data_IF_499321855207
#
_entry.id   IF_499321855207
#
_cell.length_a   1.000
_cell.length_b   1.000
_cell.length_c   1.000
_cell.angle_alpha   90.00
_cell.angle_beta   90.00
_cell.angle_gamma   90.00
#
_symmetry.space_group_name_H-M   'P 1'
#
loop_
_entity.id
_entity.type
_entity.pdbx_description
1 polymer ?
#
# COMPACT_ATOMS: atom_id res chain seq x y z
N UNK A 1 59.08 37.21 11.96
CA UNK A 1 57.79 36.84 12.98
C UNK A 1 56.70 35.89 11.78
N UNK A 2 57.43 34.93 11.89
CA UNK A 2 56.88 33.65 11.86
C UNK A 2 55.21 33.35 12.09
N UNK A 3 54.21 33.57 11.97
CA UNK A 3 52.86 33.35 12.45
C UNK A 3 52.15 31.81 11.96
N UNK A 4 52.83 30.95 12.83
CA UNK A 4 52.17 29.59 13.18
C UNK A 4 50.64 29.56 12.92
N UNK A 5 49.63 28.52 12.29
CA UNK A 5 48.43 28.70 12.25
C UNK A 5 47.87 27.46 13.63
N UNK A 6 47.50 27.99 14.76
CA UNK A 6 46.59 26.80 15.40
C UNK A 6 45.76 26.13 15.16
N UNK A 7 45.31 25.33 14.79
CA UNK A 7 44.29 23.93 14.41
C UNK A 7 44.25 23.35 15.85
N UNK A 8 43.54 23.77 16.22
CA UNK A 8 42.61 22.80 16.96
C UNK A 8 41.14 23.18 17.21
N UNK A 9 40.33 22.89 16.29
CA UNK A 9 39.00 22.93 16.90
C UNK A 9 38.66 21.39 17.34
N UNK A 10 38.52 21.12 18.61
CA UNK A 10 38.20 19.90 19.05
C UNK A 10 36.58 19.66 19.11
N UNK A 11 36.29 18.93 18.17
CA UNK A 11 35.04 18.41 17.90
C UNK A 11 34.70 17.35 18.87
N UNK A 12 34.46 17.78 20.18
CA UNK A 12 34.23 16.48 21.13
C UNK A 12 32.38 15.95 20.63
N UNK A 13 32.56 14.94 19.89
CA UNK A 13 31.45 13.93 18.81
C UNK A 13 31.32 13.48 20.48
N UNK A 14 30.04 14.54 20.81
CA UNK A 14 28.70 13.62 21.41
C UNK A 14 28.44 12.68 21.39
N UNK A 15 28.36 11.44 21.17
CA UNK A 15 27.91 10.03 21.00
C UNK A 15 26.25 10.28 21.34
N UNK A 16 25.80 11.07 20.58
CA UNK A 16 23.92 10.96 20.44
C UNK A 16 23.70 9.33 20.71
N UNK A 17 23.56 8.74 21.85
CA UNK A 17 22.86 7.51 22.29
C UNK A 17 21.27 7.88 21.85
N UNK A 18 21.69 6.93 20.41
CA UNK A 18 20.23 7.13 19.69
C UNK A 18 18.94 6.06 20.81
N UNK A 19 18.32 6.81 21.89
CA UNK A 19 17.12 6.37 23.04
C UNK A 19 17.03 4.85 21.85
N UNK A 20 17.59 3.38 22.65
CA UNK A 20 16.34 2.36 21.68
C UNK A 20 15.04 2.62 21.10
N UNK A 21 14.42 2.33 20.17
CA UNK A 21 13.05 2.54 19.94
C UNK A 21 12.05 2.05 21.02
N UNK A 22 11.31 2.10 21.27
CA UNK A 22 10.10 1.80 22.76
C UNK A 22 10.22 0.22 22.42
N UNK A 23 9.98 -0.32 22.97
CA UNK A 23 9.34 -2.09 22.98
C UNK A 23 8.48 -2.14 21.61
N UNK A 24 9.38 -2.39 20.65
CA UNK A 24 8.69 -3.27 19.53
C UNK A 24 6.86 -3.45 19.36
N UNK A 25 6.22 -2.35 19.18
CA UNK A 25 4.82 -2.73 19.34
C UNK A 25 4.50 -3.40 18.13
N UNK A 26 3.71 -4.26 18.01
CA UNK A 26 3.34 -5.37 16.86
C UNK A 26 2.39 -4.39 16.34
N UNK A 27 2.69 -4.38 15.17
CA UNK A 27 1.60 -3.06 13.92
C UNK A 27 0.21 -3.23 14.38
N UNK A 28 0.15 -4.49 14.40
CA UNK A 28 -1.29 -5.09 13.92
C UNK A 28 -2.23 -4.87 15.71
N UNK A 29 -1.32 -4.92 16.92
CA UNK A 29 -1.84 -4.57 17.80
C UNK A 29 -2.10 -3.22 17.96
N UNK A 30 -1.11 -2.33 17.70
CA UNK A 30 -1.27 -0.91 17.38
C UNK A 30 -2.34 -0.74 16.44
N UNK A 31 -2.66 -1.29 15.29
CA UNK A 31 -3.89 -0.91 14.21
C UNK A 31 -5.40 -1.25 15.37
N UNK A 32 -5.23 -2.65 16.70
CA UNK A 32 -6.24 -2.95 17.00
C UNK A 32 -6.69 -1.77 18.20
N UNK A 33 -5.25 -1.37 18.18
CA UNK A 33 -6.32 -0.34 19.88
C UNK A 33 -6.68 1.32 19.29
N UNK A 34 -6.07 1.66 17.94
CA UNK A 34 -6.24 2.49 17.63
C UNK A 34 -7.84 2.58 16.90
N UNK A 35 -7.84 1.04 16.15
CA UNK A 35 -9.38 1.30 15.59
C UNK A 35 -10.68 0.97 17.23
N UNK A 36 -10.16 0.92 17.78
CA UNK A 36 -10.89 0.39 19.13
C UNK A 36 -11.36 1.79 19.44
N UNK A 37 -10.09 2.06 19.76
CA UNK A 37 -10.16 3.82 20.51
C UNK A 37 -11.32 4.63 19.63
N UNK A 38 -11.23 4.98 18.48
CA UNK A 38 -12.19 5.20 16.92
C UNK A 38 -13.75 4.67 17.06
N UNK A 39 -13.73 3.41 17.03
CA UNK A 39 -14.70 2.61 16.86
C UNK A 39 -15.86 2.40 18.12
N UNK A 40 -15.66 2.67 18.95
CA UNK A 40 -16.16 2.48 20.37
C UNK A 40 -17.03 3.45 20.39
N UNK A 41 -16.39 4.16 20.43
CA UNK A 41 -17.10 5.65 21.07
C UNK A 41 -18.13 6.60 19.66
N UNK A 42 -17.76 5.56 18.48
CA UNK A 42 -18.79 5.92 17.34
C UNK A 42 -20.12 5.47 17.56
N UNK A 43 -19.51 4.29 17.47
CA UNK A 43 -21.09 3.31 17.70
C UNK A 43 -21.90 3.33 19.20
N UNK A 44 -21.04 4.20 20.07
CA UNK A 44 -22.14 4.61 21.14
C UNK A 44 -22.68 5.58 21.23
N UNK A 45 -22.26 6.39 20.18
CA UNK A 45 -22.76 7.80 19.84
C UNK A 45 -24.21 7.50 18.89
N UNK A 46 -23.63 6.98 17.64
CA UNK A 46 -24.40 6.37 16.59
C UNK A 46 -25.76 5.42 17.27
N UNK A 47 -25.46 4.67 17.84
CA UNK A 47 -26.87 4.05 18.49
C UNK A 47 -27.66 4.33 18.84
N UNK A 48 -28.06 5.69 19.68
CA UNK A 48 -29.10 5.82 20.47
C UNK A 48 -29.96 6.93 19.11
N UNK A 49 -28.83 7.30 17.83
CA UNK A 49 -29.77 8.29 17.21
C UNK A 49 -30.39 6.99 15.78
N UNK A 50 -30.00 6.32 15.62
CA UNK A 50 -30.26 5.00 14.67
C UNK A 50 -31.67 4.41 15.00
N UNK A 51 -32.26 4.48 13.54
CA UNK A 51 -33.49 3.38 14.08
C UNK A 51 -32.87 1.92 14.42
N UNK A 52 -33.84 1.24 15.08
CA UNK A 52 -33.43 0.18 15.80
C UNK A 52 -32.96 -1.15 14.86
N UNK A 53 -33.36 -1.40 14.05
CA UNK A 53 -33.31 -2.28 12.76
C UNK A 53 -31.87 -2.15 12.68
N UNK A 54 -31.25 -1.00 12.21
CA UNK A 54 -29.88 -0.21 12.40
C UNK A 54 -28.59 -0.21 12.80
N UNK A 55 -28.77 -0.13 14.60
CA UNK A 55 -28.28 -0.17 15.32
C UNK A 55 -28.45 -1.26 15.96
N UNK A 56 -29.19 -2.10 15.83
CA UNK A 56 -28.46 -3.50 15.88
C UNK A 56 -27.98 -4.34 15.19
N UNK A 57 -27.73 -4.23 13.38
CA UNK A 57 -26.70 -4.04 12.36
C UNK A 57 -25.54 -3.46 12.94
N UNK A 58 -25.50 -2.50 12.89
CA UNK A 58 -24.14 -1.55 13.94
C UNK A 58 -23.81 -2.46 14.61
N UNK A 59 -24.64 -2.60 16.00
CA UNK A 59 -23.61 -3.55 17.00
C UNK A 59 -23.20 -4.71 17.02
N UNK A 60 -23.81 -5.33 15.84
CA UNK A 60 -23.50 -6.95 15.27
C UNK A 60 -22.48 -6.97 14.79
N UNK A 61 -22.01 -6.16 13.74
CA UNK A 61 -20.87 -5.70 12.82
C UNK A 61 -19.92 -5.25 13.55
N UNK A 62 -20.07 -4.54 14.36
CA UNK A 62 -19.24 -3.86 15.51
C UNK A 62 -18.82 -4.79 16.46
N UNK A 63 -19.29 -6.18 16.52
CA UNK A 63 -18.98 -6.76 17.41
C UNK A 63 -18.01 -8.00 16.74
N UNK A 64 -18.42 -7.91 15.75
CA UNK A 64 -17.59 -8.97 14.21
C UNK A 64 -16.44 -8.55 14.10
N UNK A 65 -16.10 -7.28 13.96
CA UNK A 65 -15.58 -6.16 13.48
C UNK A 65 -14.24 -6.68 14.69
N UNK A 66 -14.65 -6.55 16.31
CA UNK A 66 -13.90 -6.30 17.30
C UNK A 66 -13.10 -8.32 17.38
N UNK A 67 -13.85 -8.91 17.08
CA UNK A 67 -13.29 -10.71 17.43
C UNK A 67 -12.80 -10.62 15.81
N UNK A 68 -12.73 -10.34 14.55
CA UNK A 68 -11.32 -10.12 13.75
C UNK A 68 -10.19 -9.19 13.83
N UNK A 69 -10.14 -8.41 14.58
CA UNK A 69 -9.00 -7.42 14.63
C UNK A 69 -8.29 -8.15 16.07
N UNK A 70 -9.21 -8.74 17.15
CA UNK A 70 -8.24 -9.61 17.76
C UNK A 70 -7.50 -10.66 17.87
N UNK A 71 -8.30 -11.38 16.09
CA UNK A 71 -7.70 -12.70 16.25
C UNK A 71 -6.63 -12.17 15.09
N UNK A 72 -6.22 -10.95 14.12
CA UNK A 72 -5.52 -10.34 13.70
C UNK A 72 -3.98 -9.76 14.26
N UNK A 73 -4.72 -9.01 15.51
CA UNK A 73 -3.84 -8.82 16.31
C UNK A 73 -2.48 -9.98 16.83
N UNK A 74 -3.32 -10.75 16.85
CA UNK A 74 -2.69 -12.21 17.55
C UNK A 74 -1.61 -13.01 16.38
N UNK A 75 -2.21 -12.67 15.19
CA UNK A 75 -0.81 -12.51 14.06
C UNK A 75 0.29 -12.40 14.43
N UNK A 76 1.23 -12.92 14.25
CA UNK A 76 2.82 -12.43 14.18
C UNK A 76 3.61 -12.33 13.30
N UNK A 77 3.59 -11.00 12.63
CA UNK A 77 3.59 -10.40 11.28
C UNK A 77 5.52 -11.19 10.94
N UNK A 78 6.41 -10.99 12.00
CA UNK A 78 7.22 -11.59 12.03
C UNK A 78 7.64 -12.88 11.56
N UNK A 79 6.62 -13.53 11.83
CA UNK A 79 6.67 -15.26 11.40
C UNK A 79 6.21 -15.70 10.15
N UNK A 80 5.38 -14.35 9.88
CA UNK A 80 4.92 -14.70 8.12
C UNK A 80 6.58 -14.14 7.48
N UNK A 81 6.77 -15.25 6.89
CA UNK A 81 8.12 -15.70 6.07
C UNK A 81 7.86 -14.57 4.86
N UNK A 82 8.84 -14.03 4.27
CA UNK A 82 8.40 -13.68 3.05
C UNK A 82 8.41 -14.03 1.99
N UNK A 83 8.89 -15.01 1.97
CA UNK A 83 8.65 -16.61 1.06
C UNK A 83 6.71 -16.42 0.95
N UNK A 84 6.28 -16.51 1.98
CA UNK A 84 4.78 -16.58 1.79
C UNK A 84 4.33 -15.55 1.21
N UNK A 85 4.40 -14.46 1.08
CA UNK A 85 4.10 -13.34 0.41
C UNK A 85 4.46 -13.49 -0.84
N UNK A 86 5.14 -13.96 -1.10
CA UNK A 86 5.84 -13.98 -2.51
C UNK A 86 4.45 -14.22 -3.84
N UNK A 87 4.18 -15.37 -3.04
CA UNK A 87 2.71 -15.60 -4.61
C UNK A 87 1.77 -14.30 -4.37
N UNK A 88 1.42 -13.96 -3.54
CA UNK A 88 0.49 -12.74 -3.45
C UNK A 88 0.87 -11.91 -4.35
N UNK A 89 2.23 -11.21 -4.12
CA UNK A 89 2.98 -10.20 -5.06
C UNK A 89 3.14 -10.51 -6.40
N UNK A 90 3.61 -11.72 -6.31
CA UNK A 90 3.42 -12.24 -8.10
C UNK A 90 1.87 -11.80 -8.67
N UNK A 91 0.77 -12.50 -8.33
CA UNK A 91 -0.44 -12.32 -8.52
C UNK A 91 -0.80 -10.63 -8.87
N UNK A 92 -0.54 -10.11 -7.90
CA UNK A 92 -0.58 -8.49 -7.68
C UNK A 92 -0.17 -8.37 -9.05
N UNK A 93 1.45 -8.22 -9.10
CA UNK A 93 2.34 -7.97 -10.57
C UNK A 93 1.79 -8.52 -11.82
N UNK A 94 0.84 -9.74 -11.92
CA UNK A 94 0.15 -10.43 -12.94
C UNK A 94 -1.25 -9.72 -13.48
N UNK A 95 -1.89 -9.13 -12.23
CA UNK A 95 -3.00 -8.35 -12.47
C UNK A 95 -3.04 -7.38 -13.19
N UNK A 96 -1.87 -6.15 -12.76
CA UNK A 96 -1.78 -5.20 -13.04
C UNK A 96 -1.28 -5.21 -14.79
N UNK A 97 0.04 -6.53 -14.93
CA UNK A 97 0.19 -6.39 -16.46
C UNK A 97 -1.13 -6.96 -17.49
N UNK A 98 -1.68 -7.91 -16.57
CA UNK A 98 -3.06 -8.08 -17.27
C UNK A 98 -4.19 -7.49 -17.96
N UNK A 99 -4.41 -6.49 -16.78
CA UNK A 99 -5.61 -5.27 -16.71
C UNK A 99 -5.15 -4.21 -17.79
N UNK A 100 -3.73 -3.81 -17.69
CA UNK A 100 -3.05 -2.91 -18.63
C UNK A 100 -3.25 -3.63 -19.82
N UNK A 101 -2.93 -4.42 -20.20
CA UNK A 101 -2.72 -5.44 -21.07
C UNK A 101 -4.69 -5.13 -21.86
N UNK A 102 -5.37 -5.73 -21.22
CA UNK A 102 -6.73 -5.73 -21.39
C UNK A 102 -7.18 -3.97 -21.67
N UNK A 103 -6.97 -3.32 -20.86
CA UNK A 103 -7.18 -1.78 -21.45
C UNK A 103 -6.88 -1.28 -22.36
N UNK A 104 -5.65 -1.69 -22.82
CA UNK A 104 -5.18 -1.28 -24.01
C UNK A 104 -5.93 -1.57 -25.17
N UNK A 105 -6.27 -3.20 -25.74
CA UNK A 105 -7.46 -3.68 -26.46
C UNK A 105 -8.82 -3.07 -26.32
N UNK A 106 -9.19 -2.84 -25.05
CA UNK A 106 -10.45 -2.06 -24.93
C UNK A 106 -10.42 -0.72 -25.69
N UNK A 107 -9.21 0.21 -25.56
CA UNK A 107 -9.27 1.54 -25.97
C UNK A 107 -8.70 1.03 -27.73
N UNK A 108 -8.63 0.35 -27.87
CA UNK A 108 -8.17 0.10 -29.26
C UNK A 108 -9.29 -0.17 -29.84
N UNK A 109 -10.46 -1.20 -29.55
CA UNK A 109 -11.84 -1.46 -29.82
C UNK A 109 -12.44 -0.21 -29.83
N UNK A 110 -12.30 1.17 -28.71
CA UNK A 110 -13.41 2.03 -28.67
C UNK A 110 -12.84 3.00 -29.77
N UNK A 111 -11.37 3.17 -29.94
CA UNK A 111 -10.93 4.11 -31.17
C UNK A 111 -11.46 3.60 -32.36
N UNK A 112 -11.18 2.47 -33.13
CA UNK A 112 -11.32 1.75 -34.04
C UNK A 112 -12.91 2.52 -34.43
N UNK A 113 -14.24 2.09 -33.15
CA UNK A 113 -14.99 2.09 -33.87
C UNK A 113 -15.59 3.42 -33.34
N UNK A 114 -15.02 4.48 -33.04
CA UNK A 114 -15.36 5.81 -33.42
C UNK A 114 -14.86 6.67 -34.22
N UNK A 115 -13.45 5.99 -34.91
CA UNK A 115 -12.50 6.90 -35.90
C UNK A 115 -12.46 5.35 -36.86
N UNK A 116 -13.16 4.76 -37.73
CA UNK A 116 -12.46 3.77 -38.38
C UNK A 116 -11.77 4.52 -39.99
N UNK A 117 -11.33 5.20 -39.83
CA UNK A 117 -10.45 5.71 -41.03
C UNK A 117 -9.28 6.21 -39.90
N UNK A 118 -8.62 6.13 -38.63
CA UNK A 118 -7.68 5.96 -38.26
C UNK A 118 -7.20 5.18 -38.87
N UNK A 119 -5.44 5.44 -39.48
CA UNK A 119 -4.37 4.64 -39.94
C UNK A 119 -3.75 4.04 -38.71
N UNK A 120 -3.04 3.32 -38.55
CA UNK A 120 -2.08 2.27 -37.10
C UNK A 120 -0.69 3.65 -36.68
N UNK A 121 -0.50 4.14 -37.75
CA UNK A 121 0.19 5.46 -37.48
C UNK A 121 -0.11 6.84 -36.55
N UNK A 122 -1.58 6.87 -36.65
CA UNK A 122 -2.26 8.28 -35.87
C UNK A 122 -3.01 7.77 -34.93
N UNK A 123 -2.53 6.70 -34.30
CA UNK A 123 -2.97 6.25 -33.03
C UNK A 123 -1.90 6.87 -31.62
N UNK A 124 -0.83 7.45 -32.50
CA UNK A 124 0.03 8.26 -31.74
C UNK A 124 -0.74 9.49 -30.92
N UNK A 125 -1.30 10.18 -31.63
CA UNK A 125 -1.96 11.36 -31.32
C UNK A 125 -3.07 11.00 -30.18
N UNK A 126 -3.38 9.70 -29.78
CA UNK A 126 -4.28 9.44 -28.54
C UNK A 126 -3.13 9.08 -27.22
N UNK A 127 -2.06 9.43 -27.36
CA UNK A 127 -0.99 9.05 -26.71
C UNK A 127 -1.18 9.37 -25.21
N UNK A 128 -2.18 10.34 -24.87
CA UNK A 128 -2.27 10.70 -23.67
C UNK A 128 -2.88 9.73 -23.13
N UNK A 129 -3.94 9.05 -23.73
CA UNK A 129 -5.41 8.54 -23.18
C UNK A 129 -4.48 6.77 -23.33
N UNK A 130 -3.75 6.37 -23.66
CA UNK A 130 -3.19 4.79 -23.32
C UNK A 130 -2.13 5.02 -22.74
N UNK A 131 -0.66 6.45 -22.64
CA UNK A 131 0.26 6.45 -21.53
C UNK A 131 0.14 5.90 -20.54
N UNK A 132 -1.31 6.05 -19.85
CA UNK A 132 -1.92 5.69 -18.09
C UNK A 132 -1.81 4.31 -18.16
N UNK A 133 -2.26 3.04 -19.19
CA UNK A 133 -2.21 2.26 -18.88
C UNK A 133 -0.56 1.24 -19.30
N UNK A 134 -0.14 2.05 -20.37
CA UNK A 134 1.54 1.67 -20.53
C UNK A 134 2.34 1.60 -19.33
N UNK A 135 2.21 2.44 -18.37
CA UNK A 135 2.75 3.04 -17.11
C UNK A 135 2.60 1.99 -16.30
N UNK A 136 0.95 1.75 -16.03
CA UNK A 136 0.49 0.50 -15.22
C UNK A 136 1.08 -0.38 -15.93
N UNK A 137 0.70 -1.38 -16.78
CA UNK A 137 1.80 -2.23 -17.00
C UNK A 137 3.39 -2.81 -16.94
N UNK A 138 4.14 -1.61 -17.12
CA UNK A 138 5.65 -1.38 -16.96
C UNK A 138 5.36 -1.60 -15.51
N UNK A 139 4.86 -0.71 -14.50
CA UNK A 139 4.88 -1.44 -13.33
C UNK A 139 4.60 -2.75 -12.70
N UNK A 140 3.48 -3.17 -13.39
CA UNK A 140 3.10 -4.61 -13.17
C UNK A 140 4.74 -5.35 -13.22
N UNK A 141 5.03 -4.86 -14.55
CA UNK A 141 6.37 -5.88 -14.87
C UNK A 141 7.39 -5.60 -14.11
N UNK A 142 7.30 -4.59 -13.53
CA UNK A 142 8.63 -4.27 -12.63
C UNK A 142 8.68 -4.79 -11.31
N UNK A 143 7.10 -4.41 -10.98
CA UNK A 143 7.02 -5.84 -9.59
C UNK A 143 7.32 -6.81 -9.86
N UNK A 144 6.89 -7.85 -11.10
CA UNK A 144 7.14 -9.37 -11.39
C UNK A 144 8.75 -9.74 -11.31
N UNK A 145 9.62 -8.59 -11.81
CA UNK A 145 10.59 -8.49 -12.00
C UNK A 145 11.77 -8.59 -10.90
N UNK A 146 10.88 -7.92 -10.13
CA UNK A 146 12.11 -7.80 -8.40
C UNK A 146 11.70 -8.65 -8.24
N UNK A 147 10.73 -9.67 -7.74
CA UNK A 147 10.11 -10.78 -7.44
C UNK A 147 11.08 -11.85 -7.73
N UNK A 148 11.36 -12.02 -9.19
CA UNK A 148 12.02 -12.91 -10.03
C UNK A 148 13.72 -12.90 -9.89
N UNK A 149 14.41 -11.35 -9.62
CA UNK A 149 15.47 -11.48 -8.65
C UNK A 149 15.90 -11.53 -7.41
N UNK A 150 14.77 -11.58 -6.51
CA UNK A 150 14.92 -11.42 -5.02
C UNK A 150 15.67 -12.86 -4.68
N UNK A 151 16.83 -12.66 -3.98
CA UNK A 151 17.51 -14.40 -3.69
C UNK A 151 16.53 -15.02 -2.83
N UNK A 152 16.13 -16.23 -2.55
CA UNK A 152 15.60 -17.41 -1.72
C UNK A 152 16.89 -17.66 -0.56
#
# INVERSE_FOLDING_TARGET
MDVEPQVTAQTTSQKIRLTEPPTLVKPLELLRDTEELLRRPTVAMLVPILPPKLSSVLQATSSVAEDFLKELASVDIEKISDFELRPARIRIGLSFVGFAALMIVVLLLYLNTLHPELSAQQIHKYWYQYIWFVSLGVAGMFILGREAMRPH
#
